data_IF_563167297932
#
_entry.id   IF_563167297932
#
_cell.length_a   1.000
_cell.length_b   1.000
_cell.length_c   1.000
_cell.angle_alpha   90.00
_cell.angle_beta   90.00
_cell.angle_gamma   90.00
#
_symmetry.space_group_name_H-M   'P 1'
#
loop_
_entity.id
_entity.type
_entity.pdbx_description
1 polymer ?
#
# COMPACT_ATOMS: atom_id res chain seq x y z
N UNK A 1 -12.43 -22.14 -1.00
CA UNK A 1 -13.65 -20.73 -1.25
C UNK A 1 -14.19 -20.64 -2.73
N UNK A 2 -14.83 -20.99 -2.88
CA UNK A 2 -15.86 -21.09 -4.57
C UNK A 2 -16.20 -19.36 -4.64
N UNK A 3 -15.65 -19.03 -5.67
CA UNK A 3 -15.84 -17.43 -6.14
C UNK A 3 -16.72 -17.50 -6.85
N UNK A 4 -16.45 -18.30 -8.01
CA UNK A 4 -16.94 -18.54 -9.85
C UNK A 4 -17.12 -20.10 -9.68
N UNK A 5 -17.73 -20.37 -10.97
CA UNK A 5 -17.55 -21.86 -11.46
C UNK A 5 -16.54 -22.60 -11.65
N UNK A 6 -15.09 -21.31 -12.05
CA UNK A 6 -13.97 -21.15 -12.44
C UNK A 6 -13.01 -21.34 -11.29
N UNK A 7 -13.15 -19.77 -10.34
CA UNK A 7 -11.91 -19.60 -9.91
C UNK A 7 -12.51 -19.87 -7.99
N UNK A 8 -11.84 -20.25 -7.18
CA UNK A 8 -11.41 -20.52 -5.92
C UNK A 8 -10.74 -19.77 -5.31
N UNK A 9 -10.80 -19.40 -4.15
CA UNK A 9 -9.84 -18.67 -3.47
C UNK A 9 -8.89 -19.75 -1.93
N UNK A 10 -7.92 -19.59 -2.19
CA UNK A 10 -6.82 -20.38 -1.35
C UNK A 10 -6.11 -19.55 -0.76
N UNK A 11 -6.20 -18.06 -0.38
CA UNK A 11 -5.23 -17.26 0.02
C UNK A 11 -5.11 -17.54 1.96
N UNK A 12 -4.41 -16.89 2.98
CA UNK A 12 -4.75 -17.64 4.16
C UNK A 12 -4.52 -15.79 4.66
N UNK A 13 -4.86 -16.03 6.23
CA UNK A 13 -5.05 -14.87 6.83
C UNK A 13 -3.88 -14.62 7.75
N UNK A 14 -3.36 -14.24 7.94
CA UNK A 14 -2.08 -13.63 9.18
C UNK A 14 -2.44 -12.90 10.23
N UNK A 15 -2.77 -13.58 11.29
CA UNK A 15 -2.53 -12.33 12.85
C UNK A 15 -1.40 -12.25 13.22
N UNK A 16 -0.66 -12.79 13.14
CA UNK A 16 0.37 -13.30 13.73
C UNK A 16 1.44 -12.25 13.83
N UNK A 17 1.93 -11.79 12.76
CA UNK A 17 3.28 -10.90 11.79
C UNK A 17 2.43 -9.20 12.53
N UNK A 18 3.15 -8.93 13.09
CA UNK A 18 2.99 -7.60 13.63
C UNK A 18 3.18 -6.54 12.96
N UNK A 19 4.54 -6.68 11.90
CA UNK A 19 4.85 -5.96 10.84
C UNK A 19 5.00 -5.87 9.90
N UNK A 20 4.26 -5.53 8.71
CA UNK A 20 4.64 -5.88 6.86
C UNK A 20 5.79 -5.40 6.65
N UNK A 21 6.79 -5.91 6.12
CA UNK A 21 8.36 -5.43 5.65
C UNK A 21 8.85 -5.30 6.37
N UNK A 22 8.57 -5.77 7.82
CA UNK A 22 9.49 -5.49 8.93
C UNK A 22 9.10 -3.96 9.54
N UNK A 23 8.25 -3.36 8.78
CA UNK A 23 8.02 -1.91 9.31
C UNK A 23 6.95 -1.09 9.63
N UNK A 24 5.78 -1.86 8.49
CA UNK A 24 4.23 -1.29 8.82
C UNK A 24 3.34 -2.06 10.12
N UNK A 25 3.04 -1.65 10.78
CA UNK A 25 1.93 -2.16 11.70
C UNK A 25 0.97 -3.05 10.72
N UNK A 26 0.23 -3.87 11.62
CA UNK A 26 -0.54 -4.71 11.48
C UNK A 26 -1.74 -5.37 12.24
N UNK A 27 -2.40 -4.17 12.94
CA UNK A 27 -3.31 -4.01 14.28
C UNK A 27 -4.34 -5.21 13.99
N UNK A 28 -4.33 -5.48 12.69
CA UNK A 28 -5.70 -6.26 12.25
C UNK A 28 -5.15 -7.44 11.46
N UNK A 29 -4.16 -7.35 10.98
CA UNK A 29 -3.19 -8.73 10.48
C UNK A 29 -3.04 -8.21 9.06
N UNK A 30 -3.04 -9.49 8.17
CA UNK A 30 -2.88 -8.98 6.56
C UNK A 30 -3.81 -10.17 5.99
N UNK A 31 -4.22 -10.19 4.50
CA UNK A 31 -4.13 -11.37 4.02
C UNK A 31 -3.50 -11.86 2.79
N UNK A 32 -2.82 -13.08 2.66
CA UNK A 32 -1.76 -13.37 1.33
C UNK A 32 -2.61 -14.31 0.78
N UNK A 33 -3.25 -13.20 -0.41
CA UNK A 33 -4.87 -14.24 -1.36
C UNK A 33 -3.71 -14.52 -2.65
N UNK A 34 -4.20 -16.00 -2.58
CA UNK A 34 -3.93 -16.47 -3.91
C UNK A 34 -4.94 -17.27 -4.72
N UNK A 35 -5.66 -17.48 -5.85
CA UNK A 35 -6.16 -18.26 -6.49
C UNK A 35 -6.15 -19.11 -7.54
N UNK A 36 -7.29 -20.52 -7.35
CA UNK A 36 -7.66 -21.51 -8.58
C UNK A 36 -7.60 -20.84 -9.60
N UNK A 37 -7.54 -21.03 -10.94
CA UNK A 37 -8.00 -21.01 -11.68
C UNK A 37 -8.73 -22.23 -12.23
N UNK A 38 -9.68 -22.92 -12.33
CA UNK A 38 -9.98 -24.58 -12.54
C UNK A 38 -10.75 -24.90 -13.32
N UNK A 39 -10.24 -25.75 -14.78
CA UNK A 39 -10.88 -25.83 -15.87
C UNK A 39 -10.47 -27.02 -16.53
N UNK A 40 -9.58 -27.48 -17.64
CA UNK A 40 -9.12 -28.90 -18.00
C UNK A 40 -7.46 -29.28 -17.65
N UNK A 41 -7.07 -27.93 -17.64
CA UNK A 41 -6.16 -27.76 -16.50
C UNK A 41 -5.95 -26.55 -15.59
N UNK A 42 -5.27 -26.55 -14.30
CA UNK A 42 -5.67 -25.66 -13.47
C UNK A 42 -4.36 -24.82 -13.12
N UNK A 43 -4.68 -23.66 -12.94
CA UNK A 43 -3.48 -22.46 -12.89
C UNK A 43 -3.58 -21.95 -11.70
N UNK A 44 -2.64 -21.80 -10.66
CA UNK A 44 -2.73 -21.14 -9.28
C UNK A 44 -2.14 -20.15 -9.54
N UNK A 45 -2.49 -18.96 -9.05
CA UNK A 45 -2.40 -17.50 -9.03
C UNK A 45 -1.13 -17.08 -8.02
N UNK A 46 -0.39 -16.76 -8.06
CA UNK A 46 1.01 -16.39 -6.96
C UNK A 46 0.47 -17.60 -5.63
N UNK A 47 1.56 -17.22 -4.77
CA UNK A 47 1.08 -17.93 -3.29
C UNK A 47 1.13 -17.40 -2.29
N UNK A 48 1.74 -17.84 -1.23
CA UNK A 48 1.94 -17.16 -0.09
C UNK A 48 2.79 -17.05 1.22
N UNK A 49 2.90 -16.30 1.92
CA UNK A 49 4.05 -16.36 2.95
C UNK A 49 4.86 -17.75 3.68
N UNK A 50 5.76 -17.76 3.43
CA UNK A 50 6.52 -18.98 3.76
C UNK A 50 6.24 -19.71 5.03
N UNK A 51 5.44 -19.09 5.96
CA UNK A 51 5.21 -20.12 7.27
C UNK A 51 3.97 -20.22 7.16
N UNK A 52 2.72 -19.99 6.09
CA UNK A 52 1.69 -20.41 5.70
C UNK A 52 1.82 -21.89 4.92
N UNK A 53 2.98 -22.59 4.56
CA UNK A 53 3.04 -23.69 3.72
C UNK A 53 2.08 -24.24 3.82
N UNK A 54 1.97 -25.21 5.23
CA UNK A 54 0.65 -26.73 5.46
C UNK A 54 -0.24 -25.93 5.09
N UNK A 55 -1.27 -25.02 5.40
CA UNK A 55 -1.86 -24.36 5.48
C UNK A 55 -2.27 -23.84 4.22
N UNK A 56 -1.58 -23.63 3.48
CA UNK A 56 -1.55 -23.10 2.12
C UNK A 56 -2.03 -24.54 1.02
N UNK A 57 -1.07 -25.14 1.18
CA UNK A 57 -1.06 -26.46 0.37
C UNK A 57 -2.51 -27.23 0.91
N UNK A 58 -3.00 -27.35 1.80
CA UNK A 58 -4.13 -28.20 2.21
C UNK A 58 -4.94 -27.58 1.78
N UNK A 59 -5.45 -26.41 1.75
CA UNK A 59 -6.12 -25.98 1.10
C UNK A 59 -6.29 -25.41 -0.46
N UNK A 60 -5.33 -25.51 -1.53
CA UNK A 60 -4.92 -26.44 -2.47
C UNK A 60 -5.39 -27.60 -2.60
N UNK A 61 -5.11 -28.55 -1.72
CA UNK A 61 -5.39 -30.04 -2.24
C UNK A 61 -7.32 -30.24 -1.87
N UNK A 62 -7.72 -29.51 -0.72
CA UNK A 62 -9.18 -29.62 -0.54
C UNK A 62 -10.02 -29.13 -1.43
N UNK A 63 -9.46 -27.85 -2.65
CA UNK A 63 -9.89 -27.60 -4.01
C UNK A 63 -10.36 -28.38 -4.96
N UNK A 64 -8.92 -29.10 -5.10
CA UNK A 64 -8.28 -29.58 -6.60
C UNK A 64 -8.53 -31.33 -6.55
N UNK A 65 -8.58 -31.82 -5.38
CA UNK A 65 -8.90 -32.96 -4.70
C UNK A 65 -7.38 -33.94 -5.25
N UNK A 66 -7.87 -34.97 -5.85
CA UNK A 66 -6.19 -35.49 -6.78
C UNK A 66 -5.73 -35.37 -7.94
N UNK A 67 -6.16 -34.24 -8.40
CA UNK A 67 -5.92 -33.43 -9.70
C UNK A 67 -4.47 -32.32 -9.33
N UNK A 68 -3.78 -32.18 -10.30
CA UNK A 68 -2.58 -31.28 -9.84
C UNK A 68 -2.39 -30.07 -10.51
N UNK A 69 -2.02 -29.08 -9.78
CA UNK A 69 -1.46 -27.61 -10.53
C UNK A 69 -0.30 -27.92 -11.68
N UNK A 70 -1.47 -27.83 -12.97
CA UNK A 70 -0.48 -27.45 -14.00
C UNK A 70 0.28 -26.24 -14.38
N UNK A 71 -0.20 -25.27 -13.93
CA UNK A 71 0.67 -24.04 -14.20
C UNK A 71 0.27 -23.00 -12.70
N UNK A 72 1.92 -22.80 -12.18
CA UNK A 72 2.03 -21.38 -11.05
C UNK A 72 2.26 -20.30 -12.25
N UNK A 73 1.15 -19.66 -11.94
CA UNK A 73 1.23 -18.02 -12.17
C UNK A 73 1.63 -16.97 -11.52
N UNK A 74 2.83 -16.80 -11.68
CA UNK A 74 3.88 -15.45 -10.83
C UNK A 74 3.60 -13.54 -11.45
N UNK A 75 2.79 -13.21 -10.72
CA UNK A 75 2.27 -11.92 -11.45
C UNK A 75 3.75 -10.99 -10.47
N UNK A 76 3.86 -10.94 -9.39
CA UNK A 76 4.98 -10.32 -8.42
C UNK A 76 6.15 -11.46 -8.02
N UNK A 77 7.25 -10.92 -7.63
CA UNK A 77 8.03 -11.64 -7.05
C UNK A 77 8.18 -11.41 -5.96
N UNK A 78 7.30 -10.40 -4.94
CA UNK A 78 7.56 -10.11 -3.57
C UNK A 78 7.73 -11.28 -2.27
N UNK A 79 8.73 -11.83 -1.57
CA UNK A 79 8.73 -12.92 -0.84
C UNK A 79 7.09 -13.16 0.09
N UNK A 80 6.25 -12.32 0.49
CA UNK A 80 4.90 -12.87 1.24
C UNK A 80 4.40 -13.40 0.51
N UNK A 81 4.07 -13.38 -1.07
CA UNK A 81 2.95 -13.95 -1.76
C UNK A 81 4.20 -14.69 -2.74
N UNK A 82 5.29 -15.00 -3.05
CA UNK A 82 6.42 -15.98 -4.04
C UNK A 82 7.01 -16.65 -3.13
N UNK A 83 7.01 -16.77 -1.86
CA UNK A 83 8.05 -17.43 -1.32
C UNK A 83 7.78 -18.95 -1.56
N UNK A 84 6.68 -19.20 -1.42
CA UNK A 84 6.02 -20.90 -2.22
C UNK A 84 5.85 -21.30 -3.44
N UNK A 85 7.01 -20.78 -4.13
CA UNK A 85 7.27 -21.49 -5.28
C UNK A 85 7.86 -23.41 -5.88
N UNK A 86 9.10 -23.36 -4.73
CA UNK A 86 9.42 -24.24 -4.48
C UNK A 86 8.90 -25.64 -3.74
N UNK A 87 7.70 -24.92 -2.86
CA UNK A 87 6.82 -25.86 -2.11
C UNK A 87 5.75 -26.60 -3.25
N UNK A 88 5.31 -25.82 -3.97
CA UNK A 88 4.29 -25.91 -5.13
C UNK A 88 5.32 -26.68 -5.97
N UNK A 89 6.34 -26.40 -6.62
CA UNK A 89 7.10 -27.70 -7.53
C UNK A 89 7.29 -28.87 -6.59
N UNK A 90 7.88 -28.95 -5.27
CA UNK A 90 8.00 -30.13 -4.87
C UNK A 90 6.45 -31.16 -4.40
N UNK A 91 5.25 -30.03 -4.59
CA UNK A 91 4.20 -31.08 -4.03
C UNK A 91 3.42 -31.28 -5.88
N UNK A 92 4.46 -30.36 -6.78
CA UNK A 92 3.37 -30.89 -8.26
C UNK A 92 4.46 -30.36 -9.17
N UNK A 93 5.32 -31.57 -9.28
CA UNK A 93 7.06 -31.63 -10.20
C UNK A 93 6.87 -31.38 -11.75
N UNK A 94 5.43 -31.47 -11.89
CA UNK A 94 5.41 -31.00 -14.25
C UNK A 94 4.69 -29.65 -13.77
N UNK A 95 5.13 -29.27 -12.54
CA UNK A 95 4.07 -27.73 -12.76
C UNK A 95 4.60 -26.86 -13.74
N UNK A 96 4.38 -26.11 -14.19
CA UNK A 96 5.07 -25.19 -15.37
C UNK A 96 5.09 -23.78 -14.70
N UNK A 97 6.08 -22.92 -14.02
CA UNK A 97 6.13 -21.33 -13.68
C UNK A 97 6.05 -20.73 -15.15
N UNK A 98 4.91 -19.74 -14.72
CA UNK A 98 4.63 -18.56 -15.98
C UNK A 98 4.83 -17.67 -15.68
N UNK A 99 5.86 -16.40 -16.19
CA UNK A 99 6.08 -15.08 -16.00
C UNK A 99 6.67 -14.81 -16.83
N UNK A 100 6.44 -13.04 -16.68
CA UNK A 100 8.12 -12.29 -17.11
C UNK A 100 9.19 -12.69 -17.53
N UNK A 101 9.98 -12.41 -18.52
CA UNK A 101 11.74 -12.45 -19.08
C UNK A 101 12.09 -11.97 -17.74
N UNK A 102 11.72 -11.21 -16.87
CA UNK A 102 12.43 -10.04 -15.59
C UNK A 102 12.18 -10.86 -14.58
N UNK A 103 11.18 -11.44 -14.25
CA UNK A 103 11.16 -12.36 -12.74
C UNK A 103 12.17 -13.67 -12.79
N UNK A 104 12.13 -14.39 -14.07
CA UNK A 104 13.73 -15.44 -14.18
C UNK A 104 14.38 -15.50 -13.58
N UNK A 105 15.47 -14.65 -13.42
CA UNK A 105 16.41 -14.44 -12.68
C UNK A 105 16.03 -13.66 -10.65
N UNK A 106 14.77 -13.76 -10.69
CA UNK A 106 14.41 -13.24 -8.96
C UNK A 106 13.91 -15.06 -8.72
N UNK A 107 13.09 -15.64 -9.28
CA UNK A 107 12.98 -16.89 -9.02
C UNK A 107 14.23 -17.58 -8.69
N UNK A 108 15.02 -17.79 -9.39
CA UNK A 108 16.36 -18.48 -9.48
C UNK A 108 17.05 -17.86 -8.59
N UNK A 109 17.03 -16.53 -8.15
CA UNK A 109 17.83 -16.10 -6.80
C UNK A 109 17.18 -16.18 -5.68
N UNK A 110 15.80 -16.28 -5.49
CA UNK A 110 14.87 -16.66 -4.49
C UNK A 110 14.15 -17.82 -3.96
N UNK A 111 14.52 -18.63 -5.15
CA UNK A 111 13.64 -19.88 -5.01
C UNK A 111 14.82 -21.24 -5.39
N UNK A 112 15.32 -20.62 -6.04
CA UNK A 112 16.90 -21.82 -7.10
C UNK A 112 15.81 -22.44 -8.14
N UNK A 113 14.76 -22.03 -8.40
CA UNK A 113 14.21 -22.52 -9.46
C UNK A 113 14.94 -22.05 -10.89
N UNK A 114 15.24 -22.79 -11.95
CA UNK A 114 16.07 -22.72 -13.22
C UNK A 114 15.26 -23.18 -14.39
N UNK A 115 14.55 -24.62 -14.06
CA UNK A 115 13.98 -25.19 -15.08
C UNK A 115 12.17 -25.02 -14.79
N UNK A 116 11.63 -25.64 -16.10
CA UNK A 116 10.58 -25.51 -16.48
C UNK A 116 9.35 -24.36 -16.04
N UNK A 117 9.91 -23.17 -16.88
CA UNK A 117 9.51 -21.65 -16.93
C UNK A 117 9.29 -21.25 -18.07
N UNK A 118 8.25 -20.90 -18.26
CA UNK A 118 7.34 -20.18 -19.87
C UNK A 118 7.62 -19.09 -19.43
N UNK A 119 8.18 -18.19 -20.14
CA UNK A 119 8.16 -16.67 -20.35
C UNK A 119 7.16 -16.29 -21.11
N UNK A 120 6.21 -15.61 -20.53
CA UNK A 120 5.24 -14.54 -21.44
C UNK A 120 5.60 -13.56 -21.61
N UNK A 121 5.20 -12.77 -23.19
CA UNK A 121 4.64 -11.20 -23.56
C UNK A 121 3.25 -10.48 -22.56
N UNK A 122 3.51 -9.24 -23.04
CA UNK A 122 2.47 -8.23 -23.33
C UNK A 122 1.12 -9.06 -24.32
N UNK A 123 0.14 -9.04 -23.69
CA UNK A 123 -1.20 -9.32 -24.03
C UNK A 123 -0.99 -11.29 -24.74
N UNK A 124 0.02 -11.89 -24.57
CA UNK A 124 0.01 -13.25 -24.85
C UNK A 124 -1.31 -13.69 -23.60
N UNK A 125 -1.69 -15.13 -24.44
CA UNK A 125 -2.50 -15.61 -23.88
C UNK A 125 -1.58 -17.08 -23.72
N UNK A 126 -2.61 -18.20 -22.15
CA UNK A 126 -2.21 -19.07 -22.01
C UNK A 126 -3.83 -19.79 -21.68
N UNK A 127 -4.25 -21.00 -22.80
CA UNK A 127 -5.12 -21.63 -22.51
C UNK A 127 -5.39 -22.94 -21.58
N UNK A 128 -6.33 -22.71 -20.75
CA UNK A 128 -6.43 -23.70 -19.73
C UNK A 128 -7.30 -24.81 -20.31
N UNK A 129 -8.48 -24.97 -21.10
CA UNK A 129 -9.32 -25.21 -21.99
C UNK A 129 -10.45 -24.79 -22.37
N UNK A 130 -11.30 -24.32 -21.58
CA UNK A 130 -12.49 -23.21 -21.55
C UNK A 130 -12.06 -22.05 -21.51
N UNK A 131 -11.32 -21.86 -20.71
CA UNK A 131 -11.21 -20.49 -20.22
C UNK A 131 -9.66 -20.10 -20.46
N UNK A 132 -9.09 -18.68 -20.31
CA UNK A 132 -8.02 -18.42 -21.17
C UNK A 132 -7.25 -17.04 -20.05
N UNK A 133 -5.98 -16.83 -20.25
CA UNK A 133 -4.95 -15.77 -19.33
C UNK A 133 -4.79 -15.33 -19.45
N UNK A 134 -4.67 -14.15 -20.04
CA UNK A 134 -4.76 -12.91 -20.66
C UNK A 134 -3.44 -12.17 -19.69
N UNK A 135 -2.30 -11.79 -20.03
CA UNK A 135 -1.27 -10.91 -19.34
C UNK A 135 -0.78 -9.75 -19.56
N UNK A 136 -0.72 -9.12 -18.62
CA UNK A 136 -0.60 -7.45 -19.04
C UNK A 136 0.42 -7.00 -18.10
N UNK A 137 1.48 -6.61 -18.70
CA UNK A 137 3.26 -6.11 -18.05
C UNK A 137 2.36 -4.81 -17.07
N UNK A 138 2.91 -4.88 -15.91
CA UNK A 138 2.32 -3.37 -15.26
C UNK A 138 3.54 -2.42 -14.19
N UNK A 139 4.77 -2.52 -14.96
CA UNK A 139 6.26 -2.60 -14.36
C UNK A 139 6.26 -1.39 -13.13
N UNK A 140 6.62 -1.39 -12.03
CA UNK A 140 7.12 -0.71 -10.96
C UNK A 140 5.34 -0.42 -10.70
N UNK A 141 4.60 -1.40 -10.67
CA UNK A 141 3.36 -1.50 -9.55
C UNK A 141 3.60 -2.85 -8.70
N UNK A 142 4.26 -2.73 -7.86
CA UNK A 142 5.25 -1.72 -7.52
C UNK A 142 6.48 -2.06 -7.82
N UNK A 143 7.16 -3.27 -8.25
CA UNK A 143 8.52 -3.74 -8.49
C UNK A 143 8.52 -4.00 -10.42
N UNK A 144 9.57 -3.98 -10.76
CA UNK A 144 10.13 -3.52 -12.15
C UNK A 144 9.28 -4.76 -13.21
N UNK A 145 9.53 -6.31 -12.72
CA UNK A 145 9.03 -7.62 -12.85
C UNK A 145 7.33 -7.50 -12.94
N UNK A 146 6.77 -6.62 -12.43
CA UNK A 146 5.18 -6.92 -12.25
C UNK A 146 4.05 -7.05 -13.18
N UNK A 147 3.34 -7.97 -13.26
CA UNK A 147 2.14 -8.15 -14.70
C UNK A 147 1.14 -8.47 -13.62
N UNK A 148 0.08 -8.50 -14.12
CA UNK A 148 -1.93 -8.49 -13.93
C UNK A 148 -1.67 -9.91 -14.97
N UNK A 149 -2.73 -10.50 -14.43
CA UNK A 149 -3.19 -11.80 -15.04
C UNK A 149 -4.45 -11.42 -15.22
N UNK A 150 -5.44 -11.61 -16.61
CA UNK A 150 -6.90 -11.32 -16.61
C UNK A 150 -7.51 -12.76 -17.52
N UNK A 151 -8.80 -12.92 -16.99
CA UNK A 151 -9.44 -14.29 -17.32
C UNK A 151 -10.54 -13.72 -17.59
N UNK A 152 -10.92 -13.56 -19.24
CA UNK A 152 -11.63 -13.01 -19.88
C UNK A 152 -13.45 -13.61 -19.86
N UNK A 153 -13.42 -14.79 -19.33
CA UNK A 153 -14.34 -15.42 -19.55
C UNK A 153 -15.37 -15.11 -18.17
N UNK A 154 -14.15 -15.18 -17.31
CA UNK A 154 -14.59 -15.17 -15.47
C UNK A 154 -15.00 -13.37 -15.38
N UNK A 155 -14.50 -12.64 -16.29
CA UNK A 155 -14.59 -11.04 -16.04
C UNK A 155 -13.47 -11.31 -14.88
N UNK A 156 -12.36 -11.23 -14.55
CA UNK A 156 -11.79 -11.56 -13.50
C UNK A 156 -10.30 -10.49 -13.50
N UNK A 157 -10.11 -9.91 -13.00
CA UNK A 157 -8.47 -9.13 -12.79
C UNK A 157 -7.70 -9.90 -11.72
N UNK A 158 -6.68 -10.65 -11.97
CA UNK A 158 -6.08 -11.11 -10.82
C UNK A 158 -4.56 -9.95 -10.59
N UNK A 159 -4.70 -8.97 -9.89
CA UNK A 159 -3.90 -7.59 -9.90
C UNK A 159 -2.45 -7.39 -9.22
N UNK A 160 -2.08 -9.15 -8.31
CA UNK A 160 -1.43 -8.71 -7.64
C UNK A 160 -1.73 -7.50 -6.61
N UNK A 161 -0.75 -6.89 -6.49
CA UNK A 161 -0.56 -5.95 -4.93
C UNK A 161 -1.63 -4.81 -5.51
N UNK A 162 -1.43 -3.85 -6.82
CA UNK A 162 -2.69 -3.20 -7.35
C UNK A 162 -3.84 -3.23 -6.49
N UNK A 163 -4.72 -2.36 -5.57
CA UNK A 163 -6.17 -2.54 -5.62
C UNK A 163 -5.79 -3.36 -3.77
N UNK A 164 -5.11 -3.74 -3.08
CA UNK A 164 -4.68 -4.20 -2.13
C UNK A 164 -4.63 -3.27 -1.01
N UNK A 165 -4.52 -3.62 -0.17
CA UNK A 165 -4.94 -3.46 1.65
C UNK A 165 -4.43 -4.13 2.95
N UNK A 166 -4.14 -3.54 3.52
CA UNK A 166 -3.67 -4.07 5.11
C UNK A 166 -4.86 -4.72 5.22
N UNK A 167 -4.93 -4.95 6.48
CA UNK A 167 -6.16 -6.03 7.08
C UNK A 167 -6.58 -7.39 6.74
N UNK A 168 -6.06 -8.37 7.27
CA UNK A 168 -6.65 -9.90 7.36
C UNK A 168 -8.67 -9.54 7.23
N UNK A 169 -8.41 -10.73 5.59
CA UNK A 169 -10.16 -10.94 5.14
C UNK A 169 -10.56 -11.73 6.52
N UNK A 170 -11.33 -11.30 7.38
CA UNK A 170 -11.69 -12.93 8.65
C UNK A 170 -13.12 -12.97 8.11
N UNK A 171 -14.20 -12.84 7.65
CA UNK A 171 -15.59 -12.91 7.64
C UNK A 171 -16.09 -13.04 6.41
N UNK A 172 -15.80 -12.43 5.22
CA UNK A 172 -16.19 -12.40 3.96
C UNK A 172 -14.74 -11.66 3.12
N UNK A 173 -14.49 -13.14 2.17
CA UNK A 173 -12.91 -12.67 1.20
C UNK A 173 -13.61 -11.72 0.02
N UNK A 174 -14.99 -11.85 -0.21
CA UNK A 174 -15.60 -10.81 -1.26
C UNK A 174 -16.29 -9.34 -0.75
N UNK A 175 -16.11 -8.14 -1.13
CA UNK A 175 -16.39 -7.40 -0.20
C UNK A 175 -17.94 -7.27 -0.46
N UNK A 176 -18.63 -6.77 0.83
CA UNK A 176 -19.92 -6.86 0.55
C UNK A 176 -20.73 -5.30 -0.26
N UNK A 177 -21.91 -5.34 -0.23
CA UNK A 177 -22.14 -4.34 -1.06
C UNK A 177 -22.65 -3.28 0.51
N UNK A 178 -22.56 -3.42 1.62
CA UNK A 178 -22.29 -2.39 2.47
C UNK A 178 -20.84 -2.22 3.01
N UNK A 179 -20.62 -0.72 3.24
CA UNK A 179 -20.05 -0.22 3.77
C UNK A 179 -18.31 -0.65 3.77
N UNK A 180 -17.67 -1.73 2.80
CA UNK A 180 -16.87 -2.52 2.84
C UNK A 180 -15.82 -1.81 2.31
N UNK A 181 -16.04 -1.02 1.69
CA UNK A 181 -15.12 0.13 0.95
C UNK A 181 -14.41 1.40 1.54
N UNK A 182 -15.98 1.47 2.78
CA UNK A 182 -15.26 2.47 3.14
C UNK A 182 -14.61 1.97 5.01
N UNK A 183 -14.63 0.88 5.10
CA UNK A 183 -14.10 0.12 6.01
C UNK A 183 -12.54 -0.43 5.76
N UNK A 184 -12.45 -0.34 4.61
CA UNK A 184 -11.21 -0.83 4.13
C UNK A 184 -10.55 0.40 3.65
N UNK A 185 -10.97 1.64 3.21
CA UNK A 185 -10.46 2.88 2.46
C UNK A 185 -8.86 3.47 3.40
N UNK A 186 -9.39 3.59 4.70
CA UNK A 186 -7.93 4.30 5.27
C UNK A 186 -6.67 3.11 5.30
N UNK A 187 -6.79 1.84 5.55
CA UNK A 187 -5.49 0.91 5.40
C UNK A 187 -5.22 0.94 3.92
N UNK A 188 -6.10 1.11 2.77
CA UNK A 188 -5.93 0.85 1.35
C UNK A 188 -5.15 2.10 1.22
N UNK A 189 -5.23 3.11 1.66
CA UNK A 189 -4.26 4.34 1.67
C UNK A 189 -3.47 4.22 2.13
N UNK A 190 -3.17 3.54 3.68
CA UNK A 190 -2.07 3.65 3.85
C UNK A 190 -1.31 2.38 3.18
N UNK A 191 -1.96 1.55 2.94
CA UNK A 191 -1.12 0.39 2.50
C UNK A 191 -0.32 1.06 0.98
N UNK A 192 -1.17 1.30 0.11
CA UNK A 192 -0.66 2.63 -0.99
C UNK A 192 0.27 3.73 -0.66
N UNK A 193 0.37 4.35 0.23
CA UNK A 193 0.97 5.51 0.30
C UNK A 193 2.36 4.24 1.02
N UNK A 194 2.53 3.33 1.50
CA UNK A 194 3.63 3.02 2.14
C UNK A 194 4.33 1.84 1.16
N UNK A 195 3.37 1.23 0.04
CA UNK A 195 4.11 0.86 -0.73
C UNK A 195 4.15 0.94 -2.18
N UNK A 196 3.29 1.84 -2.68
CA UNK A 196 3.01 2.21 -4.03
C UNK A 196 3.44 3.46 -4.13
N UNK A 197 3.23 4.18 -3.00
CA UNK A 197 3.12 5.59 -3.12
C UNK A 197 4.26 6.47 -3.87
N UNK A 198 5.34 5.96 -4.30
CA UNK A 198 6.39 6.45 -5.32
C UNK A 198 6.01 6.28 -6.90
N UNK A 199 5.30 5.08 -6.95
CA UNK A 199 4.67 4.82 -8.33
C UNK A 199 3.62 5.18 -9.28
N UNK A 200 3.31 6.92 -8.51
CA UNK A 200 1.87 7.19 -9.30
C UNK A 200 2.22 7.18 -10.78
N UNK A 201 3.29 7.29 -11.57
CA UNK A 201 2.65 7.16 -12.92
C UNK A 201 3.13 6.04 -13.54
N UNK A 202 3.67 5.01 -12.65
CA UNK A 202 3.38 3.56 -13.32
C UNK A 202 2.11 3.06 -13.30
N UNK A 203 1.50 3.36 -11.95
CA UNK A 203 0.52 3.24 -11.49
C UNK A 203 -1.25 3.77 -12.79
N UNK A 204 -0.66 4.91 -13.35
CA UNK A 204 -1.86 5.81 -14.29
C UNK A 204 -1.68 5.26 -15.65
N UNK A 205 -0.23 4.61 -15.78
CA UNK A 205 -0.04 4.13 -17.09
C UNK A 205 -1.27 2.34 -16.92
N UNK A 206 -1.10 1.72 -15.65
CA UNK A 206 -1.59 0.66 -15.57
C UNK A 206 -3.21 0.89 -15.54
N UNK A 207 -3.80 1.61 -15.09
CA UNK A 207 -4.86 2.08 -15.11
C UNK A 207 -5.03 2.19 -16.55
N UNK A 208 -4.34 3.29 -17.79
CA UNK A 208 -5.10 3.69 -18.88
C UNK A 208 -5.27 2.19 -19.80
N UNK A 209 -3.93 1.22 -19.35
CA UNK A 209 -3.96 -0.20 -20.09
C UNK A 209 -4.86 -1.05 -19.72
N UNK A 210 -5.38 -0.75 -18.50
CA UNK A 210 -6.48 -2.15 -18.42
C UNK A 210 -7.84 -1.58 -18.54
N UNK A 211 -7.89 0.18 -18.68
CA UNK A 211 -9.38 0.44 -19.19
C UNK A 211 -10.53 -0.31 -19.68
N UNK A 212 -10.07 -0.95 -20.37
CA UNK A 212 -11.12 -1.82 -21.58
C UNK A 212 -11.02 -2.36 -21.39
N UNK A 213 -10.89 -3.28 -20.36
CA UNK A 213 -11.52 -4.81 -19.93
C UNK A 213 -12.67 -4.33 -18.79
N UNK A 214 -13.33 -5.16 -19.30
CA UNK A 214 -15.27 -5.31 -18.57
C UNK A 214 -14.41 -6.19 -17.00
N UNK A 215 -14.03 -5.60 -16.15
CA UNK A 215 -13.75 -5.97 -15.17
C UNK A 215 -14.92 -6.27 -14.30
N UNK A 216 -15.45 -7.59 -13.88
CA UNK A 216 -16.46 -8.20 -12.81
C UNK A 216 -16.25 -8.53 -11.59
N UNK A 217 -14.44 -8.31 -11.37
CA UNK A 217 -13.98 -9.00 -10.53
C UNK A 217 -12.57 -7.96 -10.17
N UNK A 218 -11.90 -7.86 -9.21
CA UNK A 218 -10.61 -7.73 -8.55
C UNK A 218 -10.38 -8.70 -7.85
N UNK A 219 -9.43 -9.47 -8.08
CA UNK A 219 -8.68 -10.07 -7.05
C UNK A 219 -7.37 -10.16 -6.80
N UNK A 220 -6.56 -8.94 -5.70
CA UNK A 220 -5.56 -8.40 -5.24
C UNK A 220 -4.79 -9.87 -4.49
N UNK A 221 -3.78 -9.48 -4.33
CA UNK A 221 -2.87 -10.00 -3.03
C UNK A 221 -2.95 -10.02 -1.46
N UNK A 222 -3.74 -8.76 -1.45
CA UNK A 222 -4.00 -8.33 -0.13
C UNK A 222 -5.76 -7.55 0.14
N UNK A 223 -6.01 -7.84 1.18
CA UNK A 223 -7.51 -7.37 1.24
C UNK A 223 -8.83 -8.43 0.84
N UNK A 224 -9.96 -7.81 0.58
CA UNK A 224 -10.85 -7.95 0.08
C UNK A 224 -10.77 -8.36 -1.41
N UNK A 225 -11.51 -9.23 -1.99
CA UNK A 225 -12.18 -9.29 -3.65
C UNK A 225 -13.02 -8.32 -3.77
N UNK A 226 -12.77 -7.59 -4.96
CA UNK A 226 -13.76 -6.51 -5.37
C UNK A 226 -14.47 -7.24 -6.21
N UNK A 227 -16.03 -7.38 -6.00
CA UNK A 227 -16.68 -7.19 -6.97
C UNK A 227 -17.99 -6.07 -6.63
N UNK A 228 -18.52 -5.89 -5.46
CA UNK A 228 -19.76 -4.64 -5.50
C UNK A 228 -18.87 -2.75 -5.47
N UNK A 229 -17.85 -2.94 -5.27
CA UNK A 229 -16.95 -1.21 -5.07
C UNK A 229 -16.22 -1.21 -5.88
N UNK A 230 -16.07 -1.77 -7.20
CA UNK A 230 -14.91 -2.28 -8.38
C UNK A 230 -14.95 -0.65 -8.89
N UNK A 231 -15.82 0.45 -8.95
CA UNK A 231 -16.09 1.47 -9.65
C UNK A 231 -14.90 2.39 -8.67
N UNK A 232 -15.34 2.29 -7.15
CA UNK A 232 -15.20 3.41 -6.03
C UNK A 232 -13.56 2.99 -6.31
N UNK A 233 -13.28 1.52 -5.61
CA UNK A 233 -11.88 1.32 -5.49
C UNK A 233 -10.82 1.72 -6.72
N UNK A 234 -11.15 1.53 -7.98
CA UNK A 234 -10.66 2.01 -9.02
C UNK A 234 -10.09 3.79 -9.08
N UNK A 235 -11.34 4.63 -8.87
CA UNK A 235 -11.89 5.71 -9.09
C UNK A 235 -10.29 6.29 -8.08
N UNK A 236 -10.67 5.84 -6.55
CA UNK A 236 -9.77 5.90 -5.31
C UNK A 236 -8.56 5.61 -5.74
N UNK A 237 -7.84 5.01 -6.06
CA UNK A 237 -6.66 4.13 -6.59
C UNK A 237 -5.89 5.29 -7.39
N UNK A 238 -7.03 5.82 -8.49
CA UNK A 238 -6.71 6.51 -9.68
C UNK A 238 -6.26 8.09 -9.01
N UNK A 239 -7.01 8.56 -8.04
CA UNK A 239 -6.97 9.59 -7.28
C UNK A 239 -5.77 9.43 -6.35
N UNK A 240 -5.55 8.70 -6.28
CA UNK A 240 -4.01 8.64 -4.83
C UNK A 240 -2.55 8.41 -5.80
N UNK A 241 -2.94 7.83 -7.24
CA UNK A 241 -1.87 7.90 -8.42
C UNK A 241 -1.62 8.90 -8.68
N UNK A 242 -2.32 10.18 -8.87
CA UNK A 242 -2.47 11.14 -9.13
C UNK A 242 -1.43 12.44 -8.03
N UNK A 243 -1.66 11.75 -6.89
CA UNK A 243 -1.49 12.63 -5.58
C UNK A 243 -2.65 13.81 -5.47
N UNK A 244 -3.91 13.30 -5.78
CA UNK A 244 -5.18 14.48 -5.55
C UNK A 244 -5.67 14.04 -4.00
N UNK A 245 -5.73 15.00 -3.29
CA UNK A 245 -5.86 15.16 -2.06
C UNK A 245 -7.34 16.35 -1.59
N UNK A 246 -8.28 15.37 -0.74
CA UNK A 246 -9.45 16.62 -0.03
C UNK A 246 -8.53 17.62 0.93
N UNK A 247 -9.29 19.08 0.56
CA UNK A 247 -9.33 20.17 1.89
C UNK A 247 -9.08 19.43 3.24
N UNK A 248 -7.97 19.48 4.17
CA UNK A 248 -7.77 19.25 5.43
C UNK A 248 -6.27 19.25 5.54
N UNK A 249 -6.02 18.73 6.63
CA UNK A 249 -4.25 19.04 7.43
C UNK A 249 -4.62 18.17 8.20
N UNK A 250 -3.09 17.43 7.73
CA UNK A 250 -2.56 16.46 8.46
C UNK A 250 -1.17 17.54 9.13
N UNK A 251 -2.10 16.87 10.49
CA UNK A 251 -0.71 17.98 11.40
C UNK A 251 0.35 16.68 12.01
N UNK A 252 1.56 15.98 11.76
CA UNK A 252 2.06 15.19 12.53
C UNK A 252 3.50 16.20 13.44
N UNK A 253 3.39 15.51 14.49
CA UNK A 253 4.67 15.95 15.56
C UNK A 253 5.33 15.27 16.47
N UNK A 254 6.72 15.38 17.09
CA UNK A 254 7.25 14.86 17.93
C UNK A 254 7.62 15.89 18.95
N UNK A 255 7.53 14.98 20.01
CA UNK A 255 7.73 15.52 21.38
C UNK A 255 8.41 15.28 22.52
N UNK A 256 9.22 15.60 22.88
CA UNK A 256 10.17 15.11 23.98
C UNK A 256 10.06 15.50 25.56
N UNK A 257 9.70 16.66 25.85
CA UNK A 257 8.93 17.08 27.00
C UNK A 257 7.50 17.46 27.11
N UNK A 258 6.83 17.31 26.08
CA UNK A 258 5.58 17.88 26.05
C UNK A 258 5.05 19.37 25.73
N UNK A 259 6.46 20.08 25.40
CA UNK A 259 5.82 21.88 24.69
C UNK A 259 5.85 21.68 23.14
N UNK A 260 6.36 20.73 22.14
CA UNK A 260 6.15 20.70 21.07
C UNK A 260 4.49 20.31 20.73
N UNK A 261 4.12 19.13 21.50
CA UNK A 261 3.11 18.86 21.83
C UNK A 261 1.74 19.72 22.03
N UNK A 262 1.87 20.28 23.26
CA UNK A 262 0.98 21.05 23.49
C UNK A 262 0.57 22.21 22.22
N UNK A 263 2.15 22.86 21.71
CA UNK A 263 1.64 23.82 20.60
C UNK A 263 0.59 22.99 19.10
N UNK A 264 1.26 21.35 19.15
CA UNK A 264 0.60 20.71 18.23
C UNK A 264 -1.03 20.85 18.66
N UNK A 265 -1.50 20.59 19.92
CA UNK A 265 -3.22 20.28 19.92
C UNK A 265 -3.48 21.57 19.95
N UNK A 266 -2.90 22.77 20.28
CA UNK A 266 -3.59 23.99 20.42
C UNK A 266 -3.88 24.71 19.10
N UNK A 267 -2.76 24.20 18.10
CA UNK A 267 -3.13 24.49 16.42
C UNK A 267 -4.13 23.61 15.71
N UNK A 268 -4.36 22.43 16.30
CA UNK A 268 -5.05 21.68 15.46
C UNK A 268 -6.56 21.99 16.18
N UNK A 269 -6.45 22.24 17.18
CA UNK A 269 -8.06 22.43 17.83
C UNK A 269 -8.54 24.40 17.38
N UNK A 270 -7.38 24.85 16.98
CA UNK A 270 -7.73 26.43 16.20
C UNK A 270 -7.95 26.29 14.79
N UNK A 271 -7.76 25.28 14.38
CA UNK A 271 -7.65 24.80 12.97
C UNK A 271 -8.81 24.23 12.46
N UNK A 272 -9.86 23.23 13.42
CA UNK A 272 -10.51 22.55 14.04
C UNK A 272 -12.08 23.05 13.80
N UNK A 273 -11.29 24.60 14.79
CA UNK A 273 -12.68 25.72 15.45
C UNK A 273 -13.07 26.82 13.71
N UNK A 274 -12.11 26.62 12.75
CA UNK A 274 -12.55 27.16 11.60
C UNK A 274 -13.58 26.16 10.60
N UNK A 275 -13.73 25.19 11.26
CA UNK A 275 -14.32 24.09 9.93
C UNK A 275 -13.34 23.02 8.73
N UNK A 276 -12.11 23.48 9.67
CA UNK A 276 -10.99 22.40 8.72
C UNK A 276 -10.97 21.23 9.38
N UNK A 277 -11.30 20.00 8.14
CA UNK A 277 -10.85 18.66 8.80
C UNK A 277 -9.17 18.54 9.39
N UNK A 278 -8.90 18.16 10.34
CA UNK A 278 -7.52 18.38 11.19
C UNK A 278 -7.33 16.86 12.03
N UNK A 279 -6.35 15.59 11.29
CA UNK A 279 -6.13 14.53 12.16
C UNK A 279 -4.86 15.22 12.62
N UNK A 280 -3.99 14.51 13.23
CA UNK A 280 -3.20 14.73 14.47
C UNK A 280 -2.71 13.82 14.90
N UNK A 281 -0.99 13.39 14.62
CA UNK A 281 -0.14 12.24 14.84
C UNK A 281 0.90 12.97 15.67
N UNK A 282 1.42 11.86 16.64
CA UNK A 282 2.26 11.95 17.96
C UNK A 282 3.47 10.87 17.09
N UNK A 283 4.22 11.31 16.59
CA UNK A 283 5.48 10.31 16.09
C UNK A 283 6.08 9.69 16.95
N UNK A 284 6.15 10.18 18.10
CA UNK A 284 7.01 9.40 19.08
C UNK A 284 5.98 8.04 19.66
N UNK A 285 4.55 8.14 19.49
CA UNK A 285 3.62 7.11 20.21
C UNK A 285 3.42 5.70 19.14
N UNK A 286 3.38 6.66 17.75
CA UNK A 286 2.70 5.76 16.59
C UNK A 286 3.40 5.83 15.83
N UNK A 287 3.41 4.67 14.69
CA UNK A 287 4.19 4.16 13.19
C UNK A 287 4.03 5.18 12.73
N UNK A 288 5.00 6.09 11.92
CA UNK A 288 4.61 7.22 10.85
C UNK A 288 4.05 6.80 9.83
N UNK A 289 3.91 5.79 9.07
CA UNK A 289 2.76 5.53 8.18
C UNK A 289 1.03 5.42 8.57
N UNK A 290 0.88 5.95 9.61
CA UNK A 290 -0.39 6.84 9.93
C UNK A 290 -0.63 8.01 9.11
N UNK A 291 0.55 9.05 10.00
CA UNK A 291 0.77 10.19 9.35
C UNK A 291 0.87 10.31 7.92
N UNK A 292 1.68 9.51 7.03
CA UNK A 292 2.30 9.16 6.13
C UNK A 292 0.22 8.98 4.82
N UNK A 293 -0.43 8.07 5.63
CA UNK A 293 -1.77 7.38 5.28
C UNK A 293 -2.49 9.22 4.62
N UNK A 294 -2.39 10.22 5.97
CA UNK A 294 -3.28 11.47 5.88
C UNK A 294 -2.51 11.80 4.94
N UNK A 295 -1.66 11.99 4.78
CA UNK A 295 -0.98 12.91 3.71
C UNK A 295 -1.13 12.54 2.34
N UNK A 296 -1.52 11.49 2.34
CA UNK A 296 -1.77 11.16 0.92
C UNK A 296 -3.39 11.54 0.90
N UNK A 297 -4.22 11.70 2.09
CA UNK A 297 -5.50 11.93 1.72
C UNK A 297 -5.90 13.47 2.28
N UNK A 298 -5.20 14.31 2.48
CA UNK A 298 -5.57 15.97 3.01
C UNK A 298 -4.00 16.57 2.21
N UNK A 299 -4.69 17.84 1.81
CA UNK A 299 -3.97 18.95 0.90
C UNK A 299 -2.67 19.52 1.55
N UNK A 300 -3.17 19.54 2.93
CA UNK A 300 -1.66 20.11 3.64
C UNK A 300 -1.49 19.57 5.02
N UNK A 301 -0.29 19.56 4.78
CA UNK A 301 1.18 19.01 5.88
C UNK A 301 1.09 20.03 6.55
N UNK A 302 1.08 19.24 8.08
CA UNK A 302 1.78 20.69 9.19
C UNK A 302 2.86 19.51 9.98
N UNK A 303 4.16 20.11 10.16
CA UNK A 303 5.36 18.99 11.12
C UNK A 303 5.84 20.39 11.99
N UNK A 304 5.57 19.44 12.92
CA UNK A 304 6.01 20.05 14.13
C UNK A 304 7.03 19.30 15.11
N UNK A 305 8.41 20.15 15.29
CA UNK A 305 9.83 19.25 15.87
C UNK A 305 10.55 20.23 16.95
N UNK A 306 10.76 19.85 17.77
CA UNK A 306 11.80 20.27 18.72
C UNK A 306 13.20 19.97 17.88
N UNK A 307 14.12 21.15 18.04
CA UNK A 307 15.43 21.02 17.33
C UNK A 307 16.14 20.47 18.44
N UNK A 308 16.56 19.02 18.24
CA UNK A 308 17.54 18.02 18.53
C UNK A 308 18.90 17.73 17.84
N UNK A 309 19.78 17.65 18.72
CA UNK A 309 21.42 18.00 18.46
C UNK A 309 21.64 18.84 16.92
N UNK A 310 20.90 20.25 17.22
CA UNK A 310 21.18 21.12 15.76
C UNK A 310 20.09 21.04 14.46
N UNK A 311 19.65 19.45 14.39
CA UNK A 311 18.37 18.51 13.32
C UNK A 311 17.53 18.92 13.35
N UNK A 312 16.46 18.10 12.70
CA UNK A 312 14.90 18.14 12.95
C UNK A 312 15.13 16.72 14.14
N UNK A 313 13.85 16.64 15.29
CA UNK A 313 13.97 15.33 15.89
C UNK A 313 13.64 14.06 15.12
N UNK A 314 14.55 12.87 15.34
CA UNK A 314 14.55 11.48 14.66
C UNK A 314 12.72 11.16 14.04
N UNK A 315 11.96 11.47 15.16
CA UNK A 315 11.15 10.55 13.93
C UNK A 315 10.02 11.17 13.11
N UNK A 316 10.22 13.03 13.28
CA UNK A 316 9.49 13.75 12.50
C UNK A 316 10.64 13.80 10.83
N UNK A 317 12.26 13.76 10.88
CA UNK A 317 13.03 13.63 10.18
C UNK A 317 12.36 12.30 9.33
N UNK A 318 12.16 10.99 9.74
CA UNK A 318 12.15 10.05 9.44
C UNK A 318 11.00 9.95 8.56
N UNK A 319 9.42 10.84 8.98
CA UNK A 319 8.17 11.03 8.19
C UNK A 319 8.80 11.70 7.05
N UNK A 320 9.28 12.91 7.65
CA UNK A 320 9.30 13.83 5.99
C UNK A 320 10.19 12.75 4.94
N UNK A 321 11.73 12.35 5.49
CA UNK A 321 12.38 11.53 4.64
C UNK A 321 11.39 10.24 3.68
N UNK A 322 10.72 9.71 4.44
CA UNK A 322 9.61 8.86 4.00
C UNK A 322 8.84 9.92 2.69
N UNK A 323 8.53 11.04 3.14
CA UNK A 323 7.15 11.78 2.30
C UNK A 323 8.25 11.86 1.13
N UNK A 324 9.38 12.28 1.32
CA UNK A 324 10.67 12.86 -0.02
C UNK A 324 10.58 11.73 -0.82
N UNK A 325 10.97 10.25 -0.73
CA UNK A 325 11.37 9.15 -0.83
C UNK A 325 10.28 8.71 -1.65
N UNK A 326 8.75 9.07 -1.82
CA UNK A 326 7.57 8.62 -2.22
C UNK A 326 7.09 9.82 -3.38
N UNK A 327 8.23 10.57 -3.16
CA UNK A 327 8.18 12.14 -4.27
C UNK A 327 6.69 12.34 -4.41
N UNK A 328 5.96 12.65 -2.91
CA UNK A 328 4.73 12.91 -2.65
C UNK A 328 4.62 14.65 -3.74
N UNK A 329 3.34 14.56 -4.36
CA UNK A 329 3.06 16.15 -5.09
C UNK A 329 1.86 17.00 -4.12
N UNK A 330 1.98 17.72 -5.17
CA UNK A 330 0.47 18.69 -4.74
C UNK A 330 0.26 18.84 -3.34
N UNK A 331 1.10 19.33 -2.26
CA UNK A 331 0.84 20.04 -1.18
C UNK A 331 1.48 21.06 -0.92
N UNK A 332 0.23 21.29 0.17
CA UNK A 332 0.66 22.63 1.05
C UNK A 332 1.68 22.22 2.46
N UNK A 333 2.90 22.87 2.79
CA UNK A 333 3.25 22.50 4.04
C UNK A 333 3.48 23.60 4.55
N UNK A 334 3.62 23.71 6.07
CA UNK A 334 4.31 24.35 6.92
C UNK A 334 5.18 23.79 7.92
N UNK A 335 5.86 24.22 9.15
CA UNK A 335 6.56 23.51 9.89
C UNK A 335 6.47 24.45 11.25
N UNK A 336 6.69 23.92 12.49
CA UNK A 336 6.60 24.65 13.82
C UNK A 336 7.41 23.91 14.77
N UNK A 337 8.02 24.70 15.88
CA UNK A 337 9.02 23.75 16.63
C UNK A 337 8.99 24.67 17.81
N UNK A 338 9.99 23.79 18.57
CA UNK A 338 10.51 24.66 20.21
C UNK A 338 11.96 24.08 20.00
N UNK A 339 12.43 25.14 20.84
CA UNK A 339 13.98 25.26 20.77
C UNK A 339 14.76 25.77 22.45
N UNK A 340 15.91 24.81 22.62
CA UNK A 340 16.25 25.45 24.03
C UNK A 340 17.21 26.67 23.81
N UNK A 341 18.37 26.38 22.50
CA UNK A 341 19.26 27.43 22.50
C UNK A 341 19.26 27.93 21.30
N UNK A 342 18.97 27.12 20.03
CA UNK A 342 19.32 27.17 18.57
C UNK A 342 17.89 26.73 17.76
N UNK A 343 17.41 27.57 16.61
CA UNK A 343 16.47 27.09 16.12
C UNK A 343 16.76 26.85 14.86
N UNK A 344 16.43 25.23 14.65
CA UNK A 344 17.03 24.69 13.51
C UNK A 344 16.26 23.54 13.00
N UNK A 345 15.14 22.72 13.16
CA UNK A 345 14.21 22.11 12.74
C UNK A 345 13.19 22.60 12.04
N UNK A 346 13.15 23.62 12.34
CA UNK A 346 11.95 24.32 11.15
C UNK A 346 12.48 25.07 10.00
N UNK A 347 13.39 25.44 9.86
CA UNK A 347 14.32 25.66 9.15
C UNK A 347 14.69 24.73 8.15
N UNK A 348 15.21 23.70 8.65
CA UNK A 348 15.51 22.28 7.84
C UNK A 348 14.28 21.58 7.02
N UNK A 349 13.20 21.65 7.66
CA UNK A 349 12.03 21.55 7.30
C UNK A 349 11.46 21.72 6.30
N UNK A 350 11.74 23.13 6.49
CA UNK A 350 11.69 24.05 5.58
C UNK A 350 12.04 23.97 4.03
N UNK A 351 13.14 23.87 3.86
CA UNK A 351 14.48 23.40 3.40
C UNK A 351 14.31 22.26 2.34
N UNK A 352 13.90 20.78 2.91
CA UNK A 352 13.51 20.08 2.37
C UNK A 352 12.13 20.16 1.86
N UNK A 353 11.38 20.36 2.07
CA UNK A 353 9.54 20.64 1.74
C UNK A 353 9.76 21.35 0.54
N UNK A 354 10.67 22.98 0.36
CA UNK A 354 10.96 22.90 -0.88
C UNK A 354 11.71 22.56 -1.67
N UNK A 355 12.70 21.71 -1.02
CA UNK A 355 13.42 20.69 -2.37
C UNK A 355 12.90 19.85 -2.74
N UNK A 356 11.53 19.25 -2.39
CA UNK A 356 10.72 18.18 -2.57
C UNK A 356 9.37 19.04 -3.68
N UNK A 357 9.41 20.25 -3.77
CA UNK A 357 8.43 20.82 -4.25
C UNK A 357 6.97 21.33 -3.98
N UNK A 358 7.13 21.40 -2.52
CA UNK A 358 5.85 21.63 -2.19
C UNK A 358 5.73 23.64 -2.14
N UNK A 359 4.19 23.49 -1.60
CA UNK A 359 4.14 25.26 -1.44
C UNK A 359 3.68 25.47 0.04
N UNK A 360 5.10 26.28 0.11
CA UNK A 360 5.63 26.52 1.51
C UNK A 360 4.55 28.14 2.04
N UNK A 361 3.62 27.60 2.89
CA UNK A 361 2.56 28.46 3.55
C UNK A 361 3.62 29.53 4.20
N UNK A 362 4.70 29.35 5.05
CA UNK A 362 5.13 30.62 5.60
C UNK A 362 6.36 30.00 6.05
N UNK A 363 7.65 30.37 6.52
CA UNK A 363 8.77 30.30 7.16
C UNK A 363 8.74 29.32 8.45
N UNK A 364 7.67 29.28 8.74
CA UNK A 364 7.04 28.88 10.26
C UNK A 364 7.00 29.14 11.28
N UNK A 365 6.81 28.59 12.71
CA UNK A 365 6.26 28.98 13.56
C UNK A 365 7.57 28.41 14.95
N UNK A 366 8.66 29.13 15.97
CA UNK A 366 8.92 28.97 16.78
C UNK A 366 9.25 29.29 17.92
N UNK A 367 9.23 28.96 19.20
CA UNK A 367 9.14 29.11 20.63
C UNK A 367 10.60 28.65 20.97
N UNK A 368 10.70 29.25 22.24
CA UNK A 368 12.41 29.10 22.63
C UNK A 368 12.04 28.78 24.01
N UNK A 369 11.65 27.29 24.62
CA UNK A 369 11.68 26.34 25.70
C UNK A 369 10.65 26.23 25.95
N UNK A 370 9.76 26.42 27.46
CA UNK A 370 8.65 25.85 27.77
C UNK A 370 7.26 26.19 27.17
N UNK A 371 6.51 26.14 26.41
CA UNK A 371 5.24 25.98 25.76
C UNK A 371 4.65 27.23 26.44
N UNK A 372 4.27 28.05 26.05
CA UNK A 372 3.16 29.45 26.35
C UNK A 372 2.71 30.25 24.97
N UNK A 373 1.33 30.39 25.47
CA UNK A 373 0.43 30.60 24.34
C UNK A 373 1.26 32.04 24.07
N UNK A 374 1.26 33.17 24.33
CA UNK A 374 1.82 34.56 24.30
C UNK A 374 2.89 34.24 23.26
N UNK A 375 3.71 33.53 23.24
CA UNK A 375 4.70 32.64 22.69
C UNK A 375 4.30 32.44 20.67
N UNK A 376 3.41 31.27 21.16
CA UNK A 376 3.17 30.54 19.76
C UNK A 376 1.28 31.01 19.14
N UNK A 377 1.06 31.70 18.54
CA UNK A 377 0.01 32.19 17.66
C UNK A 377 -0.65 31.17 17.29
N UNK A 378 -1.25 30.37 17.68
CA UNK A 378 -1.89 28.75 16.86
C UNK A 378 -3.47 29.63 16.37
N UNK A 379 -3.83 30.80 16.41
CA UNK A 379 -4.98 31.23 15.93
C UNK A 379 -4.24 32.06 14.13
N UNK A 380 -3.23 32.53 14.59
CA UNK A 380 -2.75 33.11 13.59
C UNK A 380 -1.86 32.11 12.08
N UNK A 381 -1.67 31.44 13.23
CA UNK A 381 -1.23 29.96 12.09
C UNK A 381 -2.36 29.13 11.65
N UNK A 382 -2.88 29.10 12.34
CA UNK A 382 -4.32 28.17 11.39
C UNK A 382 -4.89 29.17 10.45
N UNK A 383 -4.99 30.55 10.19
CA UNK A 383 -5.34 31.42 9.48
C UNK A 383 -4.88 31.20 7.85
N UNK A 384 -3.62 30.45 8.23
CA UNK A 384 -2.53 30.43 6.46
C UNK A 384 -3.27 28.92 5.84
N UNK A 385 -4.23 27.87 6.40
CA UNK A 385 -4.41 26.88 6.11
C UNK A 385 -5.84 26.93 5.60
#
# INVERSE_FOLDING_TARGET
MKLSEKIRYVGVNDFETRLFEQQWPLPYGVSYNSYLVVDEKIALIDTAAAAFKQEFLAKIKAEIGDRKVDYLIVNHMEPDHSALQSAIREEYPDCTIVTNAKAVSMIEGFNGITDNILTIKEGECLSLGKVNLQFFMVPMVHWPETMVTWCPEEKTLFSGDAFGTFNAVSNHVIDLESNTFEDYRDEMTRYYASIVGKYGTPVQSALKKLSGLETGRICSTHGPVWENHITQVVQYYDKLSRYEASRGVCLAYGSMYGNTEKAALELAEAIRKRGIECCIHNLTEENYSYALRDIFKYDTMILGSPTYNNGIFPPVRQLMEGICDRQVKNRRFMAFGSFGWVAASVKLLNEMAASAGFEILSEGATFKQGYKADKFDAKAIAELV
#
